data_IF_464253704197
#
_entry.id   IF_464253704197
#
_cell.length_a   1.000
_cell.length_b   1.000
_cell.length_c   1.000
_cell.angle_alpha   90.00
_cell.angle_beta   90.00
_cell.angle_gamma   90.00
#
_symmetry.space_group_name_H-M   'P 1'
#
loop_
_entity.id
_entity.type
_entity.pdbx_description
1 polymer ?
#
# COMPACT_ATOMS: atom_id res chain seq x y z
N UNK A 1 7.86 -14.22 -17.86
CA UNK A 1 7.13 -14.32 -17.32
C UNK A 1 6.43 -13.24 -16.29
N UNK A 2 5.55 -12.47 -16.71
CA UNK A 2 5.19 -11.44 -15.46
C UNK A 2 4.21 -12.55 -14.34
N UNK A 3 4.66 -11.65 -13.01
CA UNK A 3 4.36 -12.38 -11.69
C UNK A 3 2.52 -12.47 -11.82
N UNK A 4 2.07 -13.35 -11.08
CA UNK A 4 0.45 -13.06 -11.15
C UNK A 4 0.00 -12.61 -9.93
N UNK A 5 -1.18 -11.14 -9.96
CA UNK A 5 -1.33 -11.00 -8.57
C UNK A 5 -2.90 -11.72 -8.06
N UNK A 6 -2.33 -11.96 -7.18
CA UNK A 6 -4.22 -13.08 -6.43
C UNK A 6 -4.58 -11.68 -5.28
N UNK A 7 -5.70 -12.17 -5.18
CA UNK A 7 -6.74 -11.94 -3.81
C UNK A 7 -5.78 -12.18 -2.41
N UNK A 8 -5.60 -11.46 -1.68
CA UNK A 8 -5.15 -12.33 -0.45
C UNK A 8 -6.40 -13.16 -0.01
N UNK A 9 -5.58 -14.49 0.71
CA UNK A 9 -6.23 -15.24 1.61
C UNK A 9 -6.19 -15.22 3.21
N UNK A 10 -7.18 -15.70 3.77
CA UNK A 10 -6.68 -15.54 5.38
C UNK A 10 -5.14 -16.29 5.91
N UNK A 11 -4.78 -16.84 5.31
CA UNK A 11 -3.47 -17.51 5.26
C UNK A 11 -2.45 -16.85 5.14
N UNK A 12 -2.69 -15.41 4.15
CA UNK A 12 -1.76 -14.83 4.14
C UNK A 12 -1.63 -13.43 5.00
N UNK A 13 -2.63 -13.36 6.47
CA UNK A 13 -2.85 -11.87 7.28
C UNK A 13 -1.81 -12.01 7.88
N UNK A 14 -0.63 -12.91 8.74
CA UNK A 14 0.35 -12.98 9.77
C UNK A 14 1.62 -12.35 8.82
N UNK A 15 1.83 -12.87 7.46
CA UNK A 15 2.65 -12.53 6.58
C UNK A 15 2.95 -11.21 6.11
N UNK A 16 1.70 -10.40 5.96
CA UNK A 16 1.58 -9.30 5.59
C UNK A 16 1.61 -8.16 6.57
N UNK A 17 1.30 -8.59 8.16
CA UNK A 17 1.79 -8.20 9.05
C UNK A 17 3.14 -7.93 8.91
N UNK A 18 3.72 -8.58 9.05
CA UNK A 18 5.36 -9.25 9.54
C UNK A 18 5.99 -8.06 8.26
N UNK A 19 5.76 -8.04 7.15
CA UNK A 19 6.17 -7.53 6.26
C UNK A 19 6.00 -5.86 6.52
N UNK A 20 5.10 -5.52 6.84
CA UNK A 20 4.01 -4.09 6.89
C UNK A 20 5.06 -4.22 8.05
N UNK A 21 5.23 -4.65 9.35
CA UNK A 21 6.05 -4.60 10.53
C UNK A 21 7.33 -4.40 9.83
N UNK A 22 8.27 -4.42 8.64
CA UNK A 22 9.85 -4.71 8.69
C UNK A 22 9.98 -3.68 7.72
N UNK A 23 8.87 -3.18 6.85
CA UNK A 23 8.91 -1.74 5.87
C UNK A 23 8.29 -0.62 6.59
N UNK A 24 7.95 -0.43 7.41
CA UNK A 24 7.39 0.70 8.35
C UNK A 24 8.76 0.87 8.98
N UNK A 25 9.55 0.29 9.37
CA UNK A 25 11.26 0.50 9.44
C UNK A 25 12.05 1.77 9.04
N UNK A 26 11.77 1.22 7.79
CA UNK A 26 12.14 2.56 6.75
C UNK A 26 10.70 3.65 6.13
N UNK A 27 9.87 3.21 6.16
CA UNK A 27 9.18 4.40 5.71
C UNK A 27 8.10 4.63 6.23
N UNK A 28 8.09 4.40 8.22
CA UNK A 28 6.94 5.07 8.69
C UNK A 28 6.83 6.05 9.23
N UNK A 29 5.81 7.05 8.71
CA UNK A 29 5.95 8.42 9.72
C UNK A 29 5.04 8.16 10.98
N UNK A 30 4.10 7.73 11.47
CA UNK A 30 3.66 7.42 12.83
C UNK A 30 3.73 6.26 13.47
N UNK A 31 4.04 5.69 14.69
CA UNK A 31 4.29 4.49 15.16
C UNK A 31 3.47 3.75 14.63
N UNK A 32 3.66 2.10 14.50
CA UNK A 32 3.11 1.49 14.00
C UNK A 32 2.18 0.64 15.00
N UNK A 33 0.87 0.08 14.91
CA UNK A 33 0.00 -0.71 15.49
C UNK A 33 -0.13 -1.33 14.88
N UNK A 34 -0.16 -2.76 15.00
CA UNK A 34 -0.14 -4.35 14.57
C UNK A 34 -2.00 -4.36 14.82
N UNK A 35 -2.71 -3.83 15.53
CA UNK A 35 -4.28 -4.32 15.86
C UNK A 35 -4.49 -3.24 15.12
N UNK A 36 -3.73 -1.92 14.83
CA UNK A 36 -4.78 -1.08 13.59
C UNK A 36 -4.80 -1.72 11.89
N UNK A 37 -3.36 -2.62 11.26
CA UNK A 37 -3.89 -3.01 10.25
C UNK A 37 -4.08 -4.23 10.30
N UNK A 38 -4.39 -5.47 11.15
CA UNK A 38 -5.51 -6.21 11.08
C UNK A 38 -6.64 -5.34 11.30
N UNK A 39 -7.05 -4.16 12.08
CA UNK A 39 -8.49 -3.86 11.63
C UNK A 39 -8.84 -3.55 9.94
N UNK A 40 -7.64 -2.88 9.58
CA UNK A 40 -7.98 -2.87 7.99
C UNK A 40 -8.03 -4.07 7.41
N UNK A 41 -7.12 -4.95 7.45
CA UNK A 41 -6.94 -6.60 6.46
C UNK A 41 -8.91 -6.92 6.74
N UNK A 42 -9.08 -7.17 8.12
CA UNK A 42 -10.65 -7.23 8.29
C UNK A 42 -11.70 -6.94 7.32
N UNK A 43 -11.53 -5.35 7.18
CA UNK A 43 -12.18 -4.45 6.08
C UNK A 43 -12.55 -5.58 4.46
N UNK A 44 -10.90 -5.96 4.30
CA UNK A 44 -11.35 -7.54 3.08
C UNK A 44 -12.01 -8.15 3.49
N UNK A 45 -11.40 -8.99 4.26
CA UNK A 45 -12.07 -10.59 4.69
C UNK A 45 -13.65 -10.33 4.97
N UNK A 46 -14.15 -9.51 5.78
CA UNK A 46 -15.72 -9.28 5.48
C UNK A 46 -16.22 -8.71 4.47
N UNK A 47 -15.80 -8.32 3.20
CA UNK A 47 -16.12 -7.96 2.17
C UNK A 47 -17.08 -6.60 2.57
N UNK A 48 -16.43 -5.45 3.05
CA UNK A 48 -16.46 -4.37 3.41
C UNK A 48 -16.11 -3.19 2.85
N UNK A 49 -15.74 -3.47 1.39
CA UNK A 49 -14.97 -2.36 0.75
C UNK A 49 -13.80 -2.23 0.91
N UNK A 50 -12.98 -2.87 0.60
CA UNK A 50 -11.39 -3.30 0.07
C UNK A 50 -10.69 -4.46 -0.56
N UNK A 51 -9.61 -4.28 -1.12
CA UNK A 51 -9.43 -5.58 -2.20
C UNK A 51 -7.77 -5.49 -1.61
N UNK A 52 -7.63 -6.26 -1.08
CA UNK A 52 -5.82 -6.95 -0.79
C UNK A 52 -5.09 -7.70 -2.13
N UNK A 53 -4.48 -6.98 -3.05
CA UNK A 53 -3.48 -7.80 -3.91
C UNK A 53 -2.52 -8.47 -3.29
N UNK A 54 -1.75 -9.82 -3.52
CA UNK A 54 -0.67 -9.89 -3.14
C UNK A 54 -0.19 -10.99 -4.36
N UNK A 55 1.01 -10.82 -4.26
CA UNK A 55 2.09 -12.25 -5.09
C UNK A 55 2.89 -12.53 -3.98
N UNK A 56 2.93 -14.37 -4.65
CA UNK A 56 3.23 -15.15 -3.50
C UNK A 56 2.13 -16.34 -3.70
N UNK A 57 2.68 -17.50 -3.00
CA UNK A 57 1.93 -18.32 -2.57
C UNK A 57 0.96 -18.50 -1.26
N UNK A 58 -0.03 -19.22 -1.14
CA UNK A 58 -0.82 -19.07 0.16
C UNK A 58 -0.17 -18.94 1.16
N UNK A 59 -0.17 -18.37 2.45
CA UNK A 59 0.72 -18.15 3.42
C UNK A 59 2.22 -17.78 3.04
N UNK A 60 2.09 -17.14 2.16
CA UNK A 60 3.83 -16.83 2.03
C UNK A 60 3.96 -15.95 0.98
N UNK A 61 3.31 -14.92 1.01
CA UNK A 61 3.16 -13.40 -0.31
C UNK A 61 4.55 -12.72 0.15
N UNK A 62 5.36 -12.03 -1.02
CA UNK A 62 6.02 -11.75 -1.10
C UNK A 62 5.61 -10.17 -1.41
N UNK A 63 4.57 -9.74 -1.80
CA UNK A 63 4.36 -8.49 -2.14
C UNK A 63 2.96 -8.07 -1.87
N UNK A 64 2.34 -7.45 -1.81
CA UNK A 64 0.89 -6.56 -1.13
C UNK A 64 0.67 -5.38 -1.61
N UNK A 65 -0.73 -5.11 -2.03
CA UNK A 65 -1.43 -3.44 -2.09
C UNK A 65 -2.59 -3.59 -1.39
N UNK A 66 -2.89 -2.80 -1.19
CA UNK A 66 -4.32 -2.17 -0.17
C UNK A 66 -5.03 -1.77 -1.25
N UNK A 67 -6.39 -1.83 -1.68
CA UNK A 67 -7.15 -0.81 -2.04
C UNK A 67 -8.28 -0.27 -1.35
N UNK A 68 -8.70 0.65 -0.55
CA UNK A 68 -9.90 0.51 0.13
C UNK A 68 -10.95 1.53 -0.83
N UNK A 69 -12.33 0.95 -0.87
CA UNK A 69 -13.22 1.55 -1.51
C UNK A 69 -13.87 2.98 -0.76
N UNK A 70 -13.58 4.33 -1.01
CA UNK A 70 -13.51 5.49 -0.27
C UNK A 70 -14.43 6.23 -1.01
N UNK A 71 -14.97 7.20 0.01
CA UNK A 71 -15.45 8.83 -0.86
C UNK A 71 -14.67 10.16 -0.28
N UNK A 72 -14.07 10.55 -1.02
CA UNK A 72 -13.83 12.87 -0.37
C UNK A 72 -14.36 13.09 1.00
N UNK A 73 -14.00 13.88 1.58
CA UNK A 73 -15.33 14.44 2.34
C UNK A 73 -16.47 15.35 1.53
N UNK A 74 -15.95 15.97 0.63
CA UNK A 74 -16.55 16.50 -0.03
C UNK A 74 -17.01 16.05 -1.55
N UNK A 75 -17.29 14.64 -2.07
CA UNK A 75 -17.64 14.59 -2.89
C UNK A 75 -18.74 13.25 -2.61
N UNK A 76 -20.09 12.81 -3.41
CA UNK A 76 -20.33 11.37 -3.41
C UNK A 76 -19.17 10.69 -4.48
N UNK A 77 -18.58 10.91 -5.36
CA UNK A 77 -17.52 10.05 -6.03
C UNK A 77 -16.87 9.05 -5.30
N UNK A 78 -16.60 7.62 -5.61
CA UNK A 78 -16.36 6.84 -4.98
C UNK A 78 -14.19 6.75 -5.36
N UNK A 79 -13.59 6.07 -4.70
CA UNK A 79 -12.49 6.04 -5.63
C UNK A 79 -11.74 4.87 -4.57
N UNK A 80 -10.46 4.37 -5.43
CA UNK A 80 -9.86 3.43 -4.79
C UNK A 80 -8.57 4.31 -4.08
N UNK A 81 -8.71 3.66 -2.79
CA UNK A 81 -7.48 4.77 -1.96
C UNK A 81 -6.83 3.40 -1.78
N UNK A 82 -5.11 3.46 -1.78
CA UNK A 82 -4.19 2.84 -1.85
C UNK A 82 -3.59 3.17 -0.18
N UNK A 83 -4.24 2.04 1.11
CA UNK A 83 -3.06 2.41 2.32
C UNK A 83 -1.99 1.86 2.60
N UNK A 84 -1.08 0.69 1.57
CA UNK A 84 -0.29 0.30 1.73
C UNK A 84 0.07 -0.65 0.12
N UNK A 85 1.57 -0.53 -0.79
CA UNK A 85 2.24 -1.20 -1.55
C UNK A 85 3.43 -1.67 -1.57
N UNK A 86 3.54 -2.26 -0.99
CA UNK A 86 5.22 -2.96 -1.10
C UNK A 86 5.89 -4.46 -1.59
N UNK A 87 6.55 -4.36 -1.67
CA UNK A 87 7.49 -5.79 -1.87
C UNK A 87 8.54 -5.86 -1.13
N UNK A 88 8.56 -7.27 -0.75
CA UNK A 88 9.64 -7.45 0.36
C UNK A 88 10.61 -7.33 -0.14
N UNK A 89 11.73 -6.98 0.68
CA UNK A 89 13.28 -6.45 0.41
C UNK A 89 13.95 -7.43 -0.73
N UNK A 90 13.81 -8.39 -0.44
CA UNK A 90 14.68 -9.79 -1.22
C UNK A 90 14.16 -9.56 -2.28
N UNK A 91 12.93 -9.69 -2.38
CA UNK A 91 12.27 -9.12 -4.04
C UNK A 91 12.17 -7.92 -4.67
N UNK A 92 13.14 -6.67 -4.20
CA UNK A 92 13.20 -5.72 -4.66
C UNK A 92 13.60 -5.25 -6.22
N UNK A 93 14.52 -6.38 -6.28
CA UNK A 93 14.90 -5.99 -7.88
C UNK A 93 13.82 -7.08 -9.50
N UNK A 94 13.06 -7.56 -8.74
CA UNK A 94 12.14 -8.31 -9.56
C UNK A 94 10.77 -7.06 -10.39
N UNK A 95 10.03 -7.42 -10.80
CA UNK A 95 8.77 -6.75 -11.73
C UNK A 95 7.61 -6.74 -10.71
N UNK A 96 8.12 -6.78 -9.35
CA UNK A 96 6.65 -6.86 -8.52
C UNK A 96 6.11 -5.90 -8.69
N UNK A 97 6.34 -4.51 -8.40
CA UNK A 97 6.36 -3.39 -7.83
C UNK A 97 5.00 -3.02 -8.67
N UNK A 98 5.72 -3.04 -10.28
CA UNK A 98 4.79 -2.88 -11.20
C UNK A 98 3.89 -3.37 -11.81
N UNK A 99 4.15 -4.84 -11.19
CA UNK A 99 2.72 -6.45 -11.50
C UNK A 99 1.59 -5.53 -10.34
N UNK A 100 2.08 -5.24 -9.61
CA UNK A 100 0.77 -4.52 -8.26
C UNK A 100 0.11 -3.40 -8.65
N UNK A 101 0.69 -2.36 -9.02
CA UNK A 101 0.55 -0.89 -10.12
C UNK A 101 -0.52 -1.55 -11.18
N UNK A 102 -0.10 -2.09 -11.98
CA UNK A 102 -0.89 -3.06 -13.19
C UNK A 102 -1.91 -3.25 -12.58
N UNK A 103 -1.85 -4.33 -11.91
CA UNK A 103 -3.57 -4.70 -10.88
C UNK A 103 -4.17 -3.72 -10.74
N UNK A 104 -3.80 -2.92 -9.71
CA UNK A 104 -3.89 -1.89 -9.42
C UNK A 104 -5.33 -1.06 -10.49
N UNK A 105 -4.37 -0.48 -11.22
CA UNK A 105 -4.87 -0.01 -12.57
C UNK A 105 -6.21 -0.74 -13.80
N UNK A 106 -6.26 -2.27 -13.36
CA UNK A 106 -6.84 -3.24 -14.02
C UNK A 106 -8.10 -2.98 -13.24
N UNK A 107 -8.20 -2.91 -10.99
CA UNK A 107 -9.40 -2.69 -10.44
C UNK A 107 -9.86 -1.89 -11.16
N UNK A 108 -9.10 -0.71 -11.38
CA UNK A 108 -9.45 0.59 -11.42
C UNK A 108 -10.37 0.67 -12.76
N UNK A 109 -9.96 -0.13 -13.97
CA UNK A 109 -10.71 0.21 -14.86
C UNK A 109 -12.01 -0.84 -15.24
N UNK A 110 -11.66 -2.06 -14.17
CA UNK A 110 -13.40 -3.38 -14.52
C UNK A 110 -14.18 -2.14 -13.27
N UNK A 111 -14.12 -1.81 -12.17
CA UNK A 111 -14.51 -0.99 -11.20
C UNK A 111 -15.40 0.09 -11.70
N UNK A 112 -14.41 0.95 -12.50
CA UNK A 112 -15.00 2.45 -12.97
C UNK A 112 -14.80 3.56 -12.17
N UNK A 113 -13.74 3.20 -11.44
CA UNK A 113 -13.43 3.67 -10.27
C UNK A 113 -12.43 4.65 -10.20
N UNK A 114 -12.04 5.96 -9.99
CA UNK A 114 -10.19 6.80 -9.43
C UNK A 114 -9.40 5.73 -8.92
N UNK A 115 -8.36 5.72 -8.88
CA UNK A 115 -7.23 5.07 -8.23
C UNK A 115 -6.65 5.80 -7.52
N UNK A 116 -5.99 6.47 -6.45
CA UNK A 116 -5.24 7.40 -5.67
C UNK A 116 -4.31 6.46 -4.97
N UNK A 117 -3.07 6.61 -5.49
CA UNK A 117 -1.72 5.98 -5.03
C UNK A 117 -0.73 7.13 -4.02
N UNK A 118 -0.39 7.29 -3.04
CA UNK A 118 0.16 7.98 -2.13
C UNK A 118 1.52 7.17 -1.92
N UNK A 119 2.36 8.31 -2.00
CA UNK A 119 4.02 8.31 -1.00
C UNK A 119 4.45 8.94 0.04
N UNK A 120 4.70 8.37 1.27
CA UNK A 120 5.11 8.56 2.34
C UNK A 120 6.12 7.60 2.56
N UNK A 121 7.05 8.74 3.03
CA UNK A 121 8.46 7.76 2.51
C UNK A 121 9.85 8.37 3.53
N UNK A 122 10.83 8.05 4.21
CA UNK A 122 11.62 8.78 4.27
C UNK A 122 13.19 8.45 3.30
N UNK A 123 13.23 7.29 2.60
CA UNK A 123 13.86 7.02 2.04
C UNK A 123 14.01 6.58 0.46
N UNK A 124 14.90 7.66 -0.56
CA UNK A 124 15.09 7.71 -1.87
C UNK A 124 13.22 8.34 -2.03
N UNK A 125 12.39 9.07 -1.57
CA UNK A 125 11.22 9.23 -2.00
C UNK A 125 11.00 9.98 -3.28
N UNK A 126 11.78 10.74 -4.10
CA UNK A 126 12.05 11.40 -4.88
C UNK A 126 12.25 10.41 -5.95
N UNK A 127 12.50 9.46 -5.95
CA UNK A 127 12.98 8.42 -6.73
C UNK A 127 11.55 7.47 -7.01
N UNK A 128 10.98 7.57 -6.14
CA UNK A 128 10.31 6.58 -5.95
C UNK A 128 8.61 7.68 -6.64
N UNK A 129 9.08 9.10 -6.49
CA UNK A 129 7.72 9.84 -6.74
C UNK A 129 8.12 10.09 -8.45
N UNK A 130 9.51 9.90 -9.32
CA UNK A 130 9.85 10.11 -10.57
C UNK A 130 8.88 8.63 -10.98
N UNK A 131 9.00 7.50 -10.92
CA UNK A 131 8.62 6.57 -11.12
C UNK A 131 7.23 6.42 -10.95
N UNK A 132 6.51 6.79 -10.11
CA UNK A 132 5.00 6.59 -10.41
C UNK A 132 4.70 7.84 -11.41
N UNK A 133 5.35 9.32 -11.36
CA UNK A 133 4.70 10.02 -12.59
C UNK A 133 4.94 9.71 -14.10
N UNK A 134 5.97 8.45 -14.13
CA UNK A 134 5.62 8.03 -15.72
C UNK A 134 4.47 7.36 -15.82
N UNK A 135 3.89 6.88 -14.94
CA UNK A 135 2.61 5.94 -14.82
C UNK A 135 1.29 6.69 -14.36
N UNK A 136 1.32 7.68 -13.74
CA UNK A 136 0.29 8.33 -12.49
C UNK A 136 0.32 9.66 -13.06
N UNK A 137 -0.73 10.73 -13.33
CA UNK A 137 -0.88 12.21 -13.05
C UNK A 137 -0.34 12.38 -11.45
N UNK A 138 0.35 13.46 -11.39
CA UNK A 138 0.78 13.37 -9.74
C UNK A 138 -0.67 14.59 -9.50
N UNK A 139 -1.65 14.19 -8.64
CA UNK A 139 -2.55 14.56 -7.59
C UNK A 139 -2.25 15.63 -6.61
N UNK A 140 -1.35 15.50 -5.99
CA UNK A 140 -0.63 16.46 -4.63
C UNK A 140 0.83 16.04 -4.03
N UNK A 141 0.55 16.96 -2.99
CA UNK A 141 1.67 16.64 -2.11
C UNK A 141 1.18 16.75 -0.97
N UNK A 142 1.40 16.03 0.47
CA UNK A 142 1.46 16.14 2.03
C UNK A 142 2.86 16.81 2.44
N UNK A 143 2.65 17.14 3.50
CA UNK A 143 3.62 18.24 4.27
C UNK A 143 3.35 17.79 5.73
N UNK A 144 4.14 17.77 6.47
CA UNK A 144 3.73 17.09 7.81
C UNK A 144 4.63 18.37 8.49
N UNK A 145 3.72 18.73 10.12
CA UNK A 145 4.49 19.90 10.76
C UNK A 145 4.38 19.23 12.47
N UNK A 146 5.73 19.08 13.23
CA UNK A 146 5.08 19.01 14.47
C UNK A 146 6.07 17.10 14.52
N UNK A 147 6.32 16.81 13.69
CA UNK A 147 6.58 15.05 13.81
C UNK A 147 7.14 14.25 14.61
N UNK A 148 8.04 15.11 15.35
CA UNK A 148 8.69 14.34 16.43
C UNK A 148 7.14 14.09 17.42
N UNK A 149 5.93 14.50 17.79
CA UNK A 149 5.12 14.62 18.12
C UNK A 149 4.18 13.20 17.93
N UNK A 150 4.61 12.87 16.85
CA UNK A 150 3.87 11.76 16.87
C UNK A 150 5.01 10.37 16.86
N UNK A 151 5.57 10.42 18.35
CA UNK A 151 6.67 9.52 19.27
C UNK A 151 7.67 8.70 17.99
N UNK A 152 7.77 7.83 18.44
CA UNK A 152 8.89 6.42 17.62
C UNK A 152 8.32 6.10 16.45
N UNK A 153 8.88 6.36 15.28
CA UNK A 153 8.47 5.91 14.02
C UNK A 153 9.69 6.19 12.82
N UNK A 154 9.90 5.60 12.19
CA UNK A 154 10.83 5.59 10.93
C UNK A 154 11.78 6.95 11.30
N UNK A 155 11.01 7.81 11.35
CA UNK A 155 11.55 9.35 11.26
C UNK A 155 12.74 9.58 12.56
N UNK A 156 12.41 8.71 13.22
CA UNK A 156 13.87 9.25 14.52
C UNK A 156 14.55 8.84 14.04
N UNK A 157 15.26 7.56 13.14
CA UNK A 157 16.10 6.97 12.91
C UNK A 157 17.13 7.68 11.99
N UNK A 158 16.48 8.68 11.62
CA UNK A 158 17.26 9.70 10.27
C UNK A 158 17.20 11.01 10.99
#
# INVERSE_FOLDING_TARGET
LTASVRLAVSADEDKIVSMISLLHDENGLFPLSERRVREYMQRFFRKEGALIGVIGEEGDPVASIYLGIEQPYYSETWYLNEAWNFVHPDHRRSDYAKCLLGWAKDVSSQMGLPLMIGIVSNHRTEAKVRLYEKQLEKAGAFFVWNRELAGHGAWDKH
#
